data_IF_370572663232
#
_entry.id   IF_370572663232
#
_cell.length_a   1.000
_cell.length_b   1.000
_cell.length_c   1.000
_cell.angle_alpha   90.00
_cell.angle_beta   90.00
_cell.angle_gamma   90.00
#
_symmetry.space_group_name_H-M   'P 1'
#
loop_
_entity.id
_entity.type
_entity.pdbx_description
1 polymer ?
#
# COMPACT_ATOMS: atom_id res chain seq x y z
N UNK A 1 10.66 -39.10 -5.64
CA UNK A 1 9.00 -38.96 -5.79
C UNK A 1 9.48 -38.03 -5.38
N UNK A 2 8.69 -36.56 -5.68
CA UNK A 2 8.74 -35.34 -5.52
C UNK A 2 7.55 -35.06 -4.42
N UNK A 3 7.98 -34.23 -3.55
CA UNK A 3 7.32 -33.72 -2.45
C UNK A 3 7.65 -31.92 -2.92
N UNK A 4 6.37 -31.92 -4.26
CA UNK A 4 6.59 -30.14 -4.42
C UNK A 4 5.11 -29.95 -3.77
N UNK A 5 4.84 -29.81 -2.43
CA UNK A 5 3.80 -29.51 -1.88
C UNK A 5 3.82 -27.94 -2.33
N UNK A 6 2.10 -27.71 -3.35
CA UNK A 6 1.29 -27.08 -3.53
C UNK A 6 1.21 -25.98 -2.26
N UNK A 7 1.82 -24.95 -1.42
CA UNK A 7 1.91 -23.98 -0.67
C UNK A 7 1.43 -22.84 -1.12
N UNK A 8 0.02 -23.29 -1.79
CA UNK A 8 -0.65 -21.91 -2.26
C UNK A 8 -0.77 -20.78 -1.47
N UNK A 9 -0.20 -19.51 -2.27
CA UNK A 9 0.53 -18.13 -1.41
C UNK A 9 -0.43 -17.75 -0.17
N UNK A 10 -0.28 -17.43 0.81
CA UNK A 10 -0.48 -17.42 2.14
C UNK A 10 -1.94 -15.79 1.42
N UNK A 11 -3.12 -16.27 1.88
CA UNK A 11 -4.57 -15.90 1.16
C UNK A 11 -4.33 -14.10 1.20
N UNK A 12 -3.93 -14.13 2.20
CA UNK A 12 -3.48 -12.25 3.29
C UNK A 12 -2.53 -11.49 1.71
N UNK A 13 -1.22 -12.57 0.86
CA UNK A 13 -0.03 -12.11 -0.22
C UNK A 13 -1.07 -12.10 -1.33
N UNK A 14 -1.65 -13.15 -1.35
CA UNK A 14 -2.55 -13.04 -2.88
C UNK A 14 -3.68 -11.71 -2.97
N UNK A 15 -4.42 -11.64 -1.55
CA UNK A 15 -5.08 -10.00 -1.84
C UNK A 15 -3.91 -9.03 -1.66
N UNK A 16 -2.79 -8.72 -1.04
CA UNK A 16 -1.95 -7.32 -1.53
C UNK A 16 -1.65 -7.62 -3.06
N UNK A 17 -1.39 -8.68 -3.45
CA UNK A 17 -0.78 -9.14 -5.29
C UNK A 17 -1.99 -8.23 -6.28
N UNK A 18 -3.13 -9.07 -5.75
CA UNK A 18 -4.35 -8.65 -6.75
C UNK A 18 -4.84 -7.16 -6.34
N UNK A 19 -4.70 -6.47 -4.91
CA UNK A 19 -5.11 -4.91 -4.77
C UNK A 19 -4.13 -4.31 -5.67
N UNK A 20 -2.28 -4.35 -5.24
CA UNK A 20 -1.71 -3.98 -6.01
C UNK A 20 -1.96 -3.90 -7.88
N UNK A 21 -2.32 -4.77 -8.16
CA UNK A 21 -2.72 -5.05 -9.45
C UNK A 21 -3.59 -4.52 -10.03
N UNK A 22 -4.56 -4.23 -9.93
CA UNK A 22 -5.79 -3.60 -9.92
C UNK A 22 -5.57 -2.17 -9.80
N UNK A 23 -5.58 -1.48 -8.63
CA UNK A 23 -4.76 0.29 -7.98
C UNK A 23 -3.55 0.20 -9.42
N UNK A 24 -2.70 -0.42 -9.88
CA UNK A 24 -1.64 0.17 -10.65
C UNK A 24 -1.85 -0.39 -11.97
N UNK A 25 -3.04 -0.61 -12.48
CA UNK A 25 -3.26 -1.26 -13.57
C UNK A 25 -4.52 -0.12 -13.70
N UNK A 26 -5.29 0.31 -12.55
CA UNK A 26 -6.05 1.36 -13.17
C UNK A 26 -5.46 2.76 -13.39
N UNK A 27 -4.08 3.04 -12.83
CA UNK A 27 -3.57 4.23 -13.11
C UNK A 27 -2.35 3.88 -14.11
N UNK A 28 -1.88 2.78 -14.79
CA UNK A 28 -1.32 2.68 -15.75
C UNK A 28 -2.66 2.89 -17.44
N UNK A 29 -3.77 2.60 -16.80
CA UNK A 29 -4.64 3.16 -17.45
C UNK A 29 -5.12 4.44 -17.95
N UNK A 30 -5.26 4.84 -16.67
CA UNK A 30 -5.44 6.10 -16.90
C UNK A 30 -4.49 6.97 -17.39
N UNK A 31 -3.20 6.60 -17.02
CA UNK A 31 -2.28 7.70 -17.73
C UNK A 31 -2.32 7.09 -19.26
N UNK A 32 -2.30 6.11 -19.75
CA UNK A 32 -2.85 5.36 -21.26
C UNK A 32 -3.62 6.27 -22.02
N UNK A 33 -5.02 6.59 -21.15
CA UNK A 33 -5.69 6.89 -21.97
C UNK A 33 -5.75 8.87 -21.93
N UNK A 34 -4.62 9.19 -21.45
CA UNK A 34 -4.47 10.27 -21.09
C UNK A 34 -3.27 10.55 -22.38
N UNK A 35 -2.78 9.82 -22.58
CA UNK A 35 -1.36 9.41 -23.44
C UNK A 35 -1.67 9.86 -25.13
N UNK A 36 -2.64 8.71 -25.20
CA UNK A 36 -3.41 8.58 -26.14
C UNK A 36 -2.95 7.05 -26.61
N UNK A 37 -4.20 6.55 -27.59
CA UNK A 37 -4.69 4.75 -27.74
C UNK A 37 -3.59 4.04 -27.78
N UNK A 38 -2.49 4.30 -28.22
CA UNK A 38 -0.99 3.80 -28.71
C UNK A 38 0.10 3.64 -27.76
N UNK A 39 -0.67 4.59 -26.78
CA UNK A 39 0.58 4.02 -25.52
C UNK A 39 -0.36 3.24 -24.75
N UNK A 40 -1.54 3.20 -24.62
CA UNK A 40 -2.56 2.45 -23.80
C UNK A 40 -2.34 1.22 -23.45
N UNK A 41 -2.08 -0.02 -24.30
CA UNK A 41 -1.13 -1.22 -23.46
C UNK A 41 -0.15 -1.01 -22.91
N UNK A 42 0.80 -0.24 -23.01
CA UNK A 42 2.45 -0.49 -22.52
C UNK A 42 2.04 0.87 -21.47
N UNK A 43 1.52 1.58 -21.18
CA UNK A 43 1.04 2.10 -19.68
C UNK A 43 0.11 0.80 -18.64
N UNK A 44 -0.34 0.87 -19.56
CA UNK A 44 -1.43 -0.29 -18.40
C UNK A 44 -0.59 -1.52 -18.05
N UNK A 45 0.10 -2.16 -19.46
CA UNK A 45 0.87 -3.43 -19.20
C UNK A 45 2.11 -3.07 -18.19
N UNK A 46 2.90 -1.85 -17.80
CA UNK A 46 3.60 -1.04 -17.02
C UNK A 46 3.22 -1.13 -15.45
N UNK A 47 1.63 -0.39 -15.87
CA UNK A 47 0.88 -0.64 -14.39
C UNK A 47 0.40 -1.80 -13.78
N UNK A 48 0.13 -2.59 -14.53
CA UNK A 48 0.28 -4.34 -14.19
C UNK A 48 1.37 -5.14 -13.23
N UNK A 49 2.26 -4.86 -14.02
CA UNK A 49 3.92 -5.37 -13.24
C UNK A 49 4.01 -4.60 -12.45
N UNK A 50 4.58 -3.53 -12.17
CA UNK A 50 4.54 -2.57 -11.15
C UNK A 50 3.70 -2.84 -10.06
N UNK A 51 2.52 -3.09 -10.34
CA UNK A 51 1.48 -3.89 -9.10
C UNK A 51 1.66 -4.96 -8.70
N UNK A 52 2.23 -5.39 -9.52
CA UNK A 52 2.15 -7.09 -9.20
C UNK A 52 3.28 -7.26 -8.07
N UNK A 53 4.38 -6.52 -8.52
CA UNK A 53 5.68 -5.90 -8.31
C UNK A 53 5.62 -5.77 -6.25
N UNK A 54 4.79 -4.42 -6.55
CA UNK A 54 4.31 -4.20 -5.18
C UNK A 54 3.76 -4.29 -4.26
N UNK A 55 2.92 -5.19 -4.64
CA UNK A 55 1.61 -6.14 -4.28
C UNK A 55 2.51 -7.77 -3.19
N UNK A 56 3.18 -8.08 -4.51
CA UNK A 56 4.43 -8.98 -3.90
C UNK A 56 4.99 -8.88 -2.87
N UNK A 57 5.70 -7.48 -2.63
CA UNK A 57 6.47 -7.18 -1.39
C UNK A 57 5.71 -6.75 -0.37
N UNK A 58 4.29 -6.72 -0.27
CA UNK A 58 3.43 -6.70 0.95
C UNK A 58 2.91 -5.03 0.84
N UNK A 59 3.32 -4.25 -0.34
CA UNK A 59 3.34 -3.12 0.17
C UNK A 59 1.85 -1.88 0.33
N UNK A 60 0.92 -2.94 0.47
CA UNK A 60 -0.31 -2.39 0.65
C UNK A 60 -0.68 -0.96 1.35
N UNK A 61 0.43 -1.09 2.51
CA UNK A 61 0.39 0.03 3.64
C UNK A 61 0.61 1.53 2.60
N UNK A 62 2.04 1.04 1.74
CA UNK A 62 2.33 2.22 0.86
C UNK A 62 1.98 2.67 -0.30
N UNK A 63 0.94 1.97 -0.78
CA UNK A 63 -0.14 1.89 -1.92
C UNK A 63 -1.15 2.91 -1.43
N UNK A 64 -1.61 2.58 -0.02
CA UNK A 64 -2.56 3.36 0.40
C UNK A 64 -2.14 4.65 0.97
N UNK A 65 -1.19 4.85 1.74
CA UNK A 65 -0.39 5.82 1.91
C UNK A 65 -0.17 7.17 0.40
N UNK A 66 0.03 6.64 -0.05
CA UNK A 66 0.46 6.94 -1.56
C UNK A 66 -0.80 7.86 -2.26
N UNK A 67 -2.24 6.22 -2.27
CA UNK A 67 -3.19 6.72 -2.89
C UNK A 67 -4.03 8.42 -2.08
N UNK A 68 -4.01 8.50 -0.63
CA UNK A 68 -4.69 9.31 0.14
C UNK A 68 -3.20 10.63 -0.18
N UNK A 69 -2.52 10.61 -0.01
CA UNK A 69 -1.34 11.67 -0.70
C UNK A 69 -1.15 11.96 -1.88
N UNK A 70 -1.95 11.39 -2.83
CA UNK A 70 -2.49 11.74 -3.86
C UNK A 70 -3.51 12.36 -4.22
N UNK A 71 -4.56 11.76 -3.45
CA UNK A 71 -5.93 12.72 -3.27
C UNK A 71 -5.76 13.76 -2.45
N UNK A 72 -5.04 14.15 -1.48
CA UNK A 72 -4.75 15.17 -0.73
C UNK A 72 -4.36 16.39 -1.33
N UNK A 73 -3.43 15.80 -1.95
CA UNK A 73 -2.00 16.95 -2.50
C UNK A 73 -2.71 17.58 -3.76
N UNK A 74 -3.87 16.86 -4.71
CA UNK A 74 -4.43 17.49 -5.70
C UNK A 74 -5.88 18.37 -4.67
N UNK A 75 -6.14 18.06 -4.00
CA UNK A 75 -6.67 18.65 -3.41
C UNK A 75 -6.68 19.94 -2.53
N UNK A 76 -5.95 19.95 -2.05
CA UNK A 76 -5.19 21.13 -1.54
C UNK A 76 -4.49 21.96 -2.71
N UNK A 77 -4.14 21.64 -3.48
CA UNK A 77 -3.67 22.55 -5.25
C UNK A 77 -4.77 22.91 -5.72
N UNK A 78 -5.95 22.15 -5.90
CA UNK A 78 -6.88 22.74 -5.72
C UNK A 78 -7.99 23.65 -5.51
N UNK A 79 -7.97 23.75 -4.26
CA UNK A 79 -8.07 24.59 -3.19
C UNK A 79 -7.54 26.22 -3.35
N UNK A 80 -6.07 25.62 -3.24
CA UNK A 80 -5.10 26.85 -2.69
C UNK A 80 -4.65 27.40 -4.87
N UNK A 81 -4.63 26.76 -5.93
CA UNK A 81 -4.15 27.16 -6.45
C UNK A 81 -4.97 27.09 -7.92
N UNK A 82 -5.85 26.64 -7.86
CA UNK A 82 -7.47 26.30 -9.12
C UNK A 82 -7.12 25.09 -9.80
N UNK A 83 -7.82 24.53 -10.68
CA UNK A 83 -8.08 23.15 -11.46
C UNK A 83 -6.70 23.25 -12.29
N UNK A 84 -6.22 23.72 -12.34
CA UNK A 84 -4.58 23.99 -13.65
C UNK A 84 -3.70 23.17 -12.51
N UNK A 85 -3.52 23.15 -11.26
CA UNK A 85 -2.16 22.78 -11.01
C UNK A 85 -2.54 21.47 -9.96
N UNK A 86 -4.12 20.61 -10.44
CA UNK A 86 -4.03 19.49 -9.51
C UNK A 86 -3.05 18.10 -9.71
N UNK A 87 -2.51 18.36 -10.91
CA UNK A 87 -1.80 17.23 -11.43
C UNK A 87 -0.28 17.77 -10.54
N UNK A 88 0.11 18.57 -9.88
CA UNK A 88 1.23 18.92 -9.59
C UNK A 88 1.17 19.08 -8.54
N UNK A 89 -0.09 19.14 -7.45
CA UNK A 89 -0.32 18.90 -6.05
C UNK A 89 -0.29 17.74 -6.12
N UNK A 90 -1.11 16.54 -6.83
CA UNK A 90 -1.20 15.12 -6.63
C UNK A 90 -0.10 14.24 -6.69
N UNK A 91 0.93 14.47 -7.81
CA UNK A 91 2.24 14.27 -7.83
C UNK A 91 3.04 14.60 -6.65
N UNK A 92 2.92 15.42 -6.41
CA UNK A 92 4.06 15.76 -5.13
C UNK A 92 3.25 15.22 -3.59
N UNK A 93 1.59 15.56 -3.42
CA UNK A 93 0.95 14.59 -2.47
C UNK A 93 1.31 12.68 -2.50
N UNK A 94 1.46 12.31 -3.86
CA UNK A 94 1.89 11.30 -4.35
C UNK A 94 3.20 10.62 -3.59
N UNK A 95 4.16 11.16 -3.30
CA UNK A 95 5.97 11.47 -3.00
C UNK A 95 5.59 11.58 -1.88
N UNK A 96 5.03 12.61 -0.99
CA UNK A 96 5.29 12.71 0.07
C UNK A 96 4.09 11.76 1.16
N UNK A 97 2.88 11.15 0.94
CA UNK A 97 2.26 9.83 1.20
C UNK A 97 2.99 8.73 1.34
N UNK A 98 3.82 8.06 -0.07
CA UNK A 98 4.71 7.31 -0.11
C UNK A 98 5.60 7.64 1.07
N UNK A 99 6.61 8.51 1.69
CA UNK A 99 7.48 8.69 2.36
C UNK A 99 6.74 8.40 3.92
N UNK A 100 5.64 9.69 3.94
CA UNK A 100 5.27 9.46 5.30
C UNK A 100 4.30 7.91 5.44
N UNK A 101 4.01 7.10 4.55
CA UNK A 101 3.27 5.43 4.93
C UNK A 101 4.25 4.88 5.07
N UNK A 102 5.67 4.89 4.35
CA UNK A 102 6.44 4.19 5.09
C UNK A 102 6.99 4.32 6.56
N UNK A 103 7.21 5.86 6.82
CA UNK A 103 7.49 5.94 8.74
C UNK A 103 6.56 5.63 9.34
N UNK A 104 5.13 5.93 8.77
CA UNK A 104 3.56 5.52 9.95
C UNK A 104 4.02 3.68 10.01
N UNK A 105 4.12 3.29 8.64
CA UNK A 105 3.81 1.98 8.92
C UNK A 105 4.93 0.84 9.71
N UNK A 106 6.28 1.28 9.79
CA UNK A 106 7.01 1.10 10.56
C UNK A 106 7.07 1.74 12.26
N UNK A 107 5.99 2.86 12.44
CA UNK A 107 5.55 3.36 14.00
C UNK A 107 4.19 2.34 14.21
N UNK A 108 3.42 2.14 13.53
CA UNK A 108 2.55 1.01 13.53
C UNK A 108 2.70 -0.54 14.30
N UNK A 109 4.39 -0.89 13.20
CA UNK A 109 4.50 -2.36 13.57
C UNK A 109 5.36 -2.17 15.12
N UNK A 110 5.78 -1.46 15.06
CA UNK A 110 6.33 -1.42 16.55
C UNK A 110 5.55 -0.84 18.17
N UNK A 111 4.14 -0.03 17.57
CA UNK A 111 3.09 -0.45 18.24
C UNK A 111 2.27 -1.75 18.64
N UNK A 112 2.25 -2.15 17.39
CA UNK A 112 1.81 -3.92 17.52
C UNK A 112 2.47 -4.51 18.50
N UNK A 113 3.50 -5.04 17.91
CA UNK A 113 4.78 -5.40 19.02
C UNK A 113 4.52 -5.03 20.58
N UNK A 114 4.38 -3.73 20.87
CA UNK A 114 4.33 -3.47 22.51
C UNK A 114 3.43 -3.98 22.98
N UNK A 115 2.30 -4.02 21.76
CA UNK A 115 0.57 -4.19 22.87
C UNK A 115 0.93 -5.73 22.46
N UNK A 116 1.48 -6.61 22.01
CA UNK A 116 1.30 -7.90 22.35
C UNK A 116 2.39 -8.20 23.63
N UNK A 117 3.28 -7.68 23.69
CA UNK A 117 4.18 -8.36 24.63
C UNK A 117 3.93 -7.39 26.49
N UNK A 118 2.76 -6.44 26.10
CA UNK A 118 2.14 -5.93 27.12
C UNK A 118 1.02 -7.32 27.81
N UNK A 119 0.37 -8.10 26.74
CA UNK A 119 -0.83 -8.67 26.70
C UNK A 119 0.09 -9.87 27.39
N UNK A 120 1.29 -10.52 26.71
CA UNK A 120 1.83 -11.65 27.15
C UNK A 120 2.43 -11.44 28.93
N UNK A 121 3.15 -10.21 28.88
CA UNK A 121 3.23 -10.20 30.54
C UNK A 121 1.88 -9.85 31.62
N UNK A 122 0.75 -9.62 31.28
CA UNK A 122 -0.23 -9.42 31.84
C UNK A 122 -0.56 -10.82 32.17
N UNK A 123 -1.01 -11.76 31.26
CA UNK A 123 -1.38 -13.35 31.50
C UNK A 123 -0.65 -14.38 32.35
N UNK A 124 1.04 -13.99 31.94
CA UNK A 124 1.62 -14.66 32.98
C UNK A 124 1.56 -14.03 34.34
N UNK A 125 1.76 -12.91 34.98
CA UNK A 125 0.95 -12.23 35.91
C UNK A 125 -0.10 -12.69 36.70
N UNK A 126 -1.34 -13.13 35.73
CA UNK A 126 -2.52 -13.76 36.26
C UNK A 126 -2.41 -15.04 36.74
N UNK A 127 -1.61 -15.81 35.94
CA UNK A 127 -1.59 -17.43 36.19
C UNK A 127 -0.23 -17.65 37.10
N UNK A 128 0.58 -16.32 37.47
CA UNK A 128 1.78 -16.76 38.42
C UNK A 128 0.56 -16.32 39.92
N UNK A 129 -0.28 -15.18 40.03
CA UNK A 129 -0.90 -15.40 41.41
C UNK A 129 -2.07 -16.33 41.51
N UNK A 130 -2.53 -16.82 40.21
CA UNK A 130 -3.62 -18.15 40.40
C UNK A 130 -2.86 -19.36 41.04
N UNK A 131 -1.07 -19.53 41.09
CA UNK A 131 -0.36 -20.36 41.78
C UNK A 131 0.11 -19.98 43.16
N UNK A 132 -0.23 -19.18 43.40
CA UNK A 132 -0.14 -18.69 45.02
C UNK A 132 -1.19 -19.15 45.90
#
# INVERSE_FOLDING_TARGET
MTEAGDRGLPTRKLVDIVFGVVVMGTVGALIGLIMGSEFMPLATGIGLVMGGVVGFLGGRRFLISILVGTVLGGALAWLLAGPERISYGAGAGAAMGGFLGVQVSMLLDMRAARKAEAASTSVEGVAQDARR
#
